data_IF_471063058089
#
_entry.id   IF_471063058089
#
_cell.length_a   1.000
_cell.length_b   1.000
_cell.length_c   1.000
_cell.angle_alpha   90.00
_cell.angle_beta   90.00
_cell.angle_gamma   90.00
#
_symmetry.space_group_name_H-M   'P 1'
#
loop_
_entity.id
_entity.type
_entity.pdbx_description
1 polymer ?
#
# COMPACT_ATOMS: atom_id res chain seq x y z
N UNK A 1 -40.04 -48.76 -11.58
CA UNK A 1 -39.47 -49.23 -12.46
C UNK A 1 -37.65 -48.63 -12.16
N UNK A 2 -37.25 -49.69 -11.16
CA UNK A 2 -35.58 -49.43 -11.57
C UNK A 2 -34.97 -47.98 -11.24
N UNK A 3 -34.22 -48.41 -10.45
CA UNK A 3 -32.92 -49.14 -9.43
C UNK A 3 -31.99 -48.16 -9.16
N UNK A 4 -31.45 -48.29 -8.15
CA UNK A 4 -30.03 -47.80 -7.47
C UNK A 4 -28.99 -47.56 -8.00
N UNK A 5 -27.75 -47.11 -7.96
CA UNK A 5 -26.65 -46.81 -7.63
C UNK A 5 -25.44 -45.90 -6.78
N UNK A 6 -25.33 -46.48 -5.58
CA UNK A 6 -23.87 -45.24 -5.60
C UNK A 6 -22.64 -45.21 -6.36
N UNK A 7 -21.97 -44.39 -5.78
CA UNK A 7 -20.73 -44.82 -6.60
C UNK A 7 -19.73 -43.14 -5.77
N UNK A 8 -19.17 -43.67 -4.23
CA UNK A 8 -18.11 -43.12 -3.91
C UNK A 8 -17.04 -43.19 -4.53
N UNK A 9 -16.08 -42.59 -5.18
CA UNK A 9 -14.39 -42.79 -5.68
C UNK A 9 -13.57 -41.80 -5.07
N UNK A 10 -13.11 -42.08 -4.10
CA UNK A 10 -11.74 -41.29 -4.08
C UNK A 10 -10.71 -41.25 -4.61
N UNK A 11 -9.82 -40.26 -5.14
CA UNK A 11 -8.62 -40.78 -5.70
C UNK A 11 -7.93 -39.20 -6.27
N UNK A 12 -7.02 -37.87 -5.91
CA UNK A 12 -5.76 -38.72 -5.13
C UNK A 12 -5.22 -37.34 -5.00
N UNK A 13 -4.58 -37.05 -3.97
CA UNK A 13 -3.12 -35.92 -3.46
C UNK A 13 -2.46 -36.22 -4.26
N UNK A 14 -2.29 -34.98 -5.46
CA UNK A 14 -1.05 -35.25 -5.84
C UNK A 14 -0.28 -33.79 -4.98
N UNK A 15 0.99 -34.22 -4.41
CA UNK A 15 1.55 -33.33 -4.00
C UNK A 15 2.62 -32.60 -4.67
N UNK A 16 2.40 -31.30 -5.61
CA UNK A 16 3.23 -30.40 -6.27
C UNK A 16 3.95 -29.03 -5.56
N UNK A 17 5.25 -29.25 -4.83
CA UNK A 17 5.34 -28.06 -4.09
C UNK A 17 5.34 -26.73 -4.64
N UNK A 18 5.19 -25.79 -3.94
CA UNK A 18 5.87 -24.51 -3.79
C UNK A 18 5.30 -23.04 -4.98
N UNK A 19 4.18 -22.75 -4.57
CA UNK A 19 3.51 -21.09 -4.91
C UNK A 19 3.07 -20.92 -3.59
N UNK A 20 3.43 -20.29 -2.79
CA UNK A 20 2.39 -19.56 -1.67
C UNK A 20 1.92 -18.72 -2.38
N UNK A 21 1.11 -19.08 -2.54
CA UNK A 21 -0.75 -18.19 -2.83
C UNK A 21 -0.76 -17.64 -1.43
N UNK A 22 -0.40 -17.03 -1.02
CA UNK A 22 -1.39 -16.35 0.45
C UNK A 22 -2.82 -15.69 -0.52
N UNK A 23 -3.45 -16.57 -0.01
CA UNK A 23 -5.25 -16.19 -0.52
C UNK A 23 -5.54 -14.66 0.76
N UNK A 24 -4.67 -13.10 0.34
CA UNK A 24 -5.36 -12.15 0.98
C UNK A 24 -6.58 -12.13 0.79
N UNK A 25 -7.28 -13.13 1.87
CA UNK A 25 -8.91 -12.28 2.06
C UNK A 25 -9.14 -10.97 1.70
N UNK A 26 -9.44 -10.92 0.31
CA UNK A 26 -9.93 -9.18 -0.13
C UNK A 26 -10.56 -8.97 0.90
N UNK A 27 -10.27 -7.51 1.60
CA UNK A 27 -10.43 -6.41 2.28
C UNK A 27 -11.78 -6.34 2.14
N UNK A 28 -13.01 -6.49 2.27
CA UNK A 28 -14.44 -6.57 2.10
C UNK A 28 -14.44 -4.60 2.79
N UNK A 29 -14.16 -3.68 2.34
CA UNK A 29 -14.55 -2.78 2.14
C UNK A 29 -14.79 -2.42 0.63
N UNK A 30 -16.29 -2.27 1.01
CA UNK A 30 -17.02 -1.54 -0.62
C UNK A 30 -16.38 -0.41 -0.81
N UNK A 31 -15.58 -0.14 -2.21
CA UNK A 31 -14.96 1.15 -2.07
C UNK A 31 -16.56 1.92 -2.85
N UNK A 32 -17.10 2.39 -2.29
CA UNK A 32 -18.02 3.44 -2.64
C UNK A 32 -17.78 3.75 -3.98
N UNK A 33 -18.54 3.76 -5.37
CA UNK A 33 -18.11 4.18 -6.17
C UNK A 33 -17.89 6.04 -6.21
N UNK A 34 -17.01 6.77 -6.63
CA UNK A 34 -17.22 8.34 -6.43
C UNK A 34 -18.33 8.64 -7.15
N UNK A 35 -19.08 9.81 -6.47
CA UNK A 35 -20.12 10.18 -6.69
C UNK A 35 -19.74 12.10 -7.11
N UNK A 36 -20.11 11.94 -9.15
CA UNK A 36 -19.20 13.37 -9.31
C UNK A 36 -20.67 13.69 -9.68
N UNK A 37 -20.84 15.54 -9.29
CA UNK A 37 -21.77 16.14 -9.48
C UNK A 37 -21.22 17.51 -10.69
N UNK A 38 -21.50 17.50 -11.18
CA UNK A 38 -20.98 18.47 -12.81
C UNK A 38 -22.50 19.66 -13.15
N UNK A 39 -22.04 21.07 -13.01
CA UNK A 39 -23.18 22.13 -13.27
C UNK A 39 -22.11 22.77 -14.56
N UNK A 40 -22.65 23.28 -16.32
CA UNK A 40 -22.78 24.15 -16.53
C UNK A 40 -23.17 25.37 -17.26
N UNK A 41 -23.54 26.65 -17.41
CA UNK A 41 -24.31 27.60 -17.43
C UNK A 41 -23.83 27.97 -19.29
N UNK A 42 -25.04 27.43 -20.13
CA UNK A 42 -24.74 27.72 -21.53
C UNK A 42 -24.89 29.14 -21.61
N UNK A 43 -23.64 29.70 -22.61
CA UNK A 43 -23.83 30.84 -22.63
C UNK A 43 -22.68 31.24 -23.83
N UNK A 44 -22.86 31.96 -25.12
CA UNK A 44 -22.32 32.51 -26.00
C UNK A 44 -20.72 32.30 -26.68
N UNK A 45 -20.07 32.81 -25.31
CA UNK A 45 -19.00 33.66 -25.54
C UNK A 45 -18.38 32.95 -24.25
N UNK A 46 -19.04 32.58 -23.03
CA UNK A 46 -17.96 32.15 -22.05
C UNK A 46 -18.88 31.10 -21.07
N UNK A 47 -18.67 30.16 -21.24
CA UNK A 47 -19.85 28.95 -20.21
C UNK A 47 -18.70 29.15 -18.41
N UNK A 48 -19.42 29.18 -17.59
CA UNK A 48 -18.92 28.75 -15.72
C UNK A 48 -19.69 27.46 -16.01
N UNK A 49 -18.68 26.40 -15.39
CA UNK A 49 -18.21 25.40 -15.26
C UNK A 49 -18.19 24.72 -13.35
N UNK A 50 -18.70 24.19 -13.05
CA UNK A 50 -18.23 23.42 -11.61
C UNK A 50 -18.35 22.13 -11.79
N UNK A 51 -17.39 21.70 -10.77
CA UNK A 51 -17.97 20.30 -10.67
C UNK A 51 -17.13 20.18 -9.24
N UNK A 52 -17.82 18.61 -8.18
CA UNK A 52 -17.51 18.12 -7.29
C UNK A 52 -17.78 16.54 -7.34
N UNK A 53 -16.85 16.41 -6.31
CA UNK A 53 -16.46 14.55 -6.60
C UNK A 53 -16.60 14.61 -4.96
N UNK A 54 -17.12 13.02 -5.03
CA UNK A 54 -17.22 12.84 -3.00
C UNK A 54 -16.78 11.12 -2.97
N UNK A 55 -16.50 10.95 -2.24
CA UNK A 55 -16.16 9.29 -1.22
C UNK A 55 -16.42 9.51 -0.06
N UNK A 56 -16.40 8.09 0.75
CA UNK A 56 -16.35 8.20 1.74
C UNK A 56 -15.46 9.20 2.50
N UNK A 57 -13.64 9.19 1.97
CA UNK A 57 -13.07 9.54 2.42
C UNK A 57 -12.12 11.23 2.17
N UNK A 58 -12.77 11.51 0.73
CA UNK A 58 -12.54 12.23 -0.09
C UNK A 58 -13.90 13.33 -0.30
N UNK A 59 -13.17 14.79 -0.50
CA UNK A 59 -14.08 15.68 -1.18
C UNK A 59 -13.16 16.40 -2.09
N UNK A 60 -13.65 16.45 -3.43
CA UNK A 60 -13.02 18.03 -4.48
C UNK A 60 -13.82 19.26 -4.91
N UNK A 61 -13.52 20.08 -5.21
CA UNK A 61 -14.70 21.13 -5.78
C UNK A 61 -13.79 21.82 -6.53
N UNK A 62 -14.18 22.10 -7.85
CA UNK A 62 -13.69 22.50 -8.91
C UNK A 62 -14.58 23.61 -9.55
N UNK A 63 -14.13 24.51 -10.13
CA UNK A 63 -14.63 25.85 -10.68
C UNK A 63 -14.17 26.75 -11.64
N UNK A 64 -14.79 26.84 -12.85
CA UNK A 64 -14.22 27.27 -13.70
C UNK A 64 -14.83 27.81 -14.91
N UNK A 65 -14.23 28.94 -15.55
CA UNK A 65 -14.28 29.37 -16.45
C UNK A 65 -13.92 28.59 -18.03
N UNK A 66 -15.02 28.57 -19.31
CA UNK A 66 -14.45 28.35 -20.44
C UNK A 66 -15.14 28.88 -21.59
N UNK A 67 -14.15 29.24 -22.52
CA UNK A 67 -14.34 29.74 -24.13
C UNK A 67 -14.92 29.02 -25.22
N UNK A 68 -14.90 27.29 -24.58
CA UNK A 68 -15.32 26.38 -25.54
C UNK A 68 -14.05 26.13 -26.09
N UNK A 69 -12.89 26.48 -25.98
CA UNK A 69 -11.75 26.21 -26.79
C UNK A 69 -10.61 25.99 -25.48
N UNK A 70 -10.34 26.56 -24.34
CA UNK A 70 -9.77 26.67 -23.33
C UNK A 70 -10.71 26.47 -22.12
N UNK A 71 -10.28 26.15 -20.80
CA UNK A 71 -11.05 26.41 -19.83
C UNK A 71 -9.94 26.45 -18.66
N UNK A 72 -9.60 27.32 -17.71
CA UNK A 72 -9.24 27.55 -16.95
C UNK A 72 -9.95 27.59 -15.06
N UNK A 73 -9.19 26.76 -14.37
CA UNK A 73 -10.50 25.96 -13.48
C UNK A 73 -9.46 26.11 -11.65
N UNK A 74 -9.78 26.66 -10.92
CA UNK A 74 -9.50 27.01 -9.32
C UNK A 74 -9.88 25.46 -8.93
N UNK A 75 -9.64 24.67 -7.94
CA UNK A 75 -9.94 23.62 -6.99
C UNK A 75 -9.75 24.05 -5.46
N UNK A 76 -10.26 23.24 -5.20
CA UNK A 76 -10.46 22.90 -3.34
C UNK A 76 -10.28 21.59 -3.39
N UNK A 77 -9.98 21.27 -1.97
CA UNK A 77 -10.69 19.90 -1.25
C UNK A 77 -10.04 19.49 0.07
N UNK A 78 -10.25 18.13 0.44
CA UNK A 78 -9.66 17.68 1.62
C UNK A 78 -9.75 15.88 1.31
N UNK A 79 -8.55 15.64 1.66
CA UNK A 79 -8.96 14.03 1.66
C UNK A 79 -8.69 13.31 3.13
N UNK A 80 -8.84 12.05 3.67
CA UNK A 80 -8.49 11.33 4.75
C UNK A 80 -7.85 10.05 3.87
N UNK A 81 -6.61 10.54 3.87
CA UNK A 81 -4.92 9.22 3.30
C UNK A 81 -5.54 9.35 1.81
N UNK A 82 -5.19 8.45 1.11
CA UNK A 82 -5.50 8.22 -0.65
C UNK A 82 -6.49 8.56 -1.06
N UNK A 83 -6.67 9.63 -2.38
CA UNK A 83 -7.70 9.42 -3.05
C UNK A 83 -8.60 8.71 -3.77
N UNK A 84 -9.46 7.95 -3.31
CA UNK A 84 -10.36 7.08 -4.57
C UNK A 84 -10.60 7.18 -5.80
N UNK A 85 -10.44 9.14 -5.72
CA UNK A 85 -11.59 9.88 -6.56
C UNK A 85 -10.80 9.71 -8.04
N UNK A 86 -9.57 9.13 -8.44
CA UNK A 86 -8.89 8.65 -9.51
C UNK A 86 -8.15 6.95 -10.08
N UNK A 87 -9.23 6.63 -10.98
CA UNK A 87 -9.59 5.44 -11.28
C UNK A 87 -7.87 4.91 -12.05
N UNK A 88 -7.32 6.11 -12.63
CA UNK A 88 -6.30 5.54 -13.13
C UNK A 88 -4.99 5.13 -12.69
N UNK A 89 -4.78 6.15 -11.23
CA UNK A 89 -3.51 5.89 -10.13
C UNK A 89 -3.95 4.71 -9.41
N UNK A 90 -4.85 4.64 -8.89
CA UNK A 90 -5.36 3.80 -8.38
C UNK A 90 -4.86 2.87 -7.18
N UNK A 91 -4.36 4.28 -6.19
CA UNK A 91 -2.31 3.56 -5.35
C UNK A 91 -3.50 2.67 -4.82
N UNK A 92 -2.82 1.28 -3.97
CA UNK A 92 -3.39 0.18 -2.89
C UNK A 92 -2.45 1.12 -1.82
N UNK A 93 -3.00 0.57 -0.63
CA UNK A 93 -2.09 0.61 0.75
C UNK A 93 -0.71 0.21 0.63
N UNK A 94 -0.66 -0.56 0.16
CA UNK A 94 0.76 -1.65 -0.62
C UNK A 94 1.42 -0.94 -1.35
N UNK A 95 0.77 0.08 -2.22
CA UNK A 95 1.90 0.78 -3.32
C UNK A 95 2.17 1.74 -2.17
N UNK A 96 1.69 2.71 -1.52
CA UNK A 96 1.91 3.52 -0.60
C UNK A 96 3.14 3.14 0.70
N UNK A 97 2.79 1.35 1.30
CA UNK A 97 3.84 1.43 2.27
C UNK A 97 5.16 1.29 1.50
N UNK A 98 5.08 1.56 0.17
CA UNK A 98 6.94 1.49 -0.41
C UNK A 98 7.23 2.47 0.04
N UNK A 99 6.75 4.11 -0.11
CA UNK A 99 7.03 4.93 0.19
C UNK A 99 7.07 5.15 1.58
N UNK A 100 6.11 5.08 2.31
CA UNK A 100 5.88 5.98 3.85
C UNK A 100 5.15 5.27 4.51
N UNK A 101 4.69 5.38 5.67
CA UNK A 101 3.64 4.73 6.56
C UNK A 101 2.36 6.07 6.87
N UNK A 102 2.73 7.26 6.41
CA UNK A 102 1.86 8.47 6.75
C UNK A 102 1.01 8.82 5.88
N UNK A 103 0.66 7.87 4.64
CA UNK A 103 -0.19 7.96 3.63
C UNK A 103 -1.81 7.84 4.17
N UNK A 104 -1.98 8.00 5.19
CA UNK A 104 -3.46 7.94 5.98
C UNK A 104 -3.71 9.20 6.42
N UNK A 105 -3.40 10.12 6.83
CA UNK A 105 -3.31 11.71 7.47
C UNK A 105 -4.27 12.60 6.40
N UNK A 106 -5.01 13.26 6.80
CA UNK A 106 -5.86 14.17 6.64
C UNK A 106 -5.17 15.01 5.96
N UNK A 107 -5.52 15.29 4.38
CA UNK A 107 -4.72 16.32 3.40
C UNK A 107 -5.29 17.42 3.19
N UNK A 108 -5.10 18.34 3.21
CA UNK A 108 -5.73 19.89 2.86
C UNK A 108 -5.16 20.07 1.06
N UNK A 109 -5.85 20.27 -0.06
CA UNK A 109 -5.59 20.71 -1.04
C UNK A 109 -5.85 21.94 -1.66
N UNK A 110 -5.35 22.75 -2.34
CA UNK A 110 -6.38 24.03 -3.71
C UNK A 110 -4.97 24.04 -4.60
N UNK A 111 -5.69 24.18 -5.78
CA UNK A 111 -4.74 24.97 -7.19
C UNK A 111 -5.35 25.75 -8.33
N UNK A 112 -4.86 25.46 -9.32
CA UNK A 112 -5.43 25.92 -10.68
C UNK A 112 -4.68 24.81 -11.57
N UNK A 113 -5.73 24.60 -12.21
CA UNK A 113 -5.54 24.04 -13.82
C UNK A 113 -6.02 25.13 -15.26
N UNK A 114 -5.32 24.56 -16.34
CA UNK A 114 -5.96 24.69 -17.65
C UNK A 114 -5.59 24.14 -18.55
N UNK A 115 -7.14 23.93 -19.19
CA UNK A 115 -7.31 22.72 -20.33
C UNK A 115 -7.78 23.71 -21.62
N UNK A 116 -7.18 22.74 -22.51
CA UNK A 116 -7.58 23.00 -24.11
C UNK A 116 -7.81 21.63 -24.81
N UNK A 117 -9.05 22.28 -25.95
CA UNK A 117 -9.06 21.24 -26.68
C UNK A 117 -9.44 21.73 -28.75
N UNK A 118 -8.08 21.45 -28.57
CA UNK A 118 -7.97 22.28 -29.71
C UNK A 118 -8.72 21.45 -31.48
N UNK A 119 -8.90 19.99 -30.73
CA UNK A 119 -10.43 19.51 -31.59
C UNK A 119 -11.02 18.37 -30.53
N UNK A 120 -12.38 17.59 -31.51
CA UNK A 120 -13.05 16.90 -30.61
C UNK A 120 -11.78 15.50 -30.42
N UNK A 121 -11.00 14.99 -31.21
CA UNK A 121 -10.15 14.31 -31.22
C UNK A 121 -8.69 14.08 -29.77
N UNK A 122 -8.67 15.58 -30.17
CA UNK A 122 -7.32 15.83 -28.91
C UNK A 122 -7.51 17.06 -27.82
N UNK A 123 -7.43 16.59 -26.84
CA UNK A 123 -7.06 17.72 -25.43
C UNK A 123 -6.17 17.39 -24.61
N UNK A 124 -5.66 18.20 -23.76
CA UNK A 124 -4.35 18.76 -23.24
C UNK A 124 -5.19 19.07 -21.93
N UNK A 125 -4.66 19.29 -20.71
CA UNK A 125 -4.73 19.69 -19.23
C UNK A 125 -3.39 20.23 -18.27
N UNK A 126 -3.04 21.46 -17.49
CA UNK A 126 -1.81 21.18 -17.22
C UNK A 126 -2.11 22.11 -15.77
N UNK A 127 -1.47 22.06 -14.74
CA UNK A 127 -1.90 22.47 -13.89
C UNK A 127 -1.04 22.37 -12.29
N UNK A 128 -1.36 23.04 -11.56
CA UNK A 128 -0.63 23.00 -10.57
C UNK A 128 -1.17 22.85 -8.85
N UNK A 129 -0.78 21.68 -8.13
CA UNK A 129 -2.02 21.49 -6.82
C UNK A 129 -0.63 21.83 -5.48
N UNK A 130 -1.06 22.80 -4.56
CA UNK A 130 -0.74 22.89 -3.39
C UNK A 130 -1.15 21.38 -2.28
N UNK A 131 -0.74 20.82 -1.74
CA UNK A 131 -0.87 19.49 -0.74
C UNK A 131 -0.31 19.84 0.51
N UNK A 132 -1.04 20.19 1.53
CA UNK A 132 -1.23 20.40 3.06
C UNK A 132 -1.61 19.51 3.91
N UNK A 133 -0.52 19.23 5.08
CA UNK A 133 -1.21 18.43 6.05
C UNK A 133 -0.31 18.67 7.60
N UNK A 134 -1.14 18.61 8.23
CA UNK A 134 -0.80 18.59 9.97
C UNK A 134 0.90 18.02 9.88
N UNK A 135 1.56 18.45 10.67
CA UNK A 135 3.11 18.16 11.03
C UNK A 135 3.61 17.55 9.71
N UNK A 136 3.57 17.94 8.49
CA UNK A 136 3.99 17.46 7.10
C UNK A 136 4.52 18.16 6.42
N UNK A 137 5.62 18.72 5.88
CA UNK A 137 6.19 19.74 4.63
C UNK A 137 5.01 19.82 3.44
N UNK A 138 5.16 20.94 3.19
CA UNK A 138 4.17 21.73 1.97
C UNK A 138 4.20 20.56 0.67
N UNK A 139 3.65 20.23 -0.18
CA UNK A 139 3.73 20.00 -1.22
C UNK A 139 3.32 20.76 -2.40
N UNK A 140 4.21 20.87 -3.74
CA UNK A 140 3.34 20.89 -4.82
C UNK A 140 4.04 20.18 -5.82
N UNK A 141 2.37 19.48 -6.79
CA UNK A 141 2.29 18.93 -7.38
C UNK A 141 2.54 19.44 -9.01
N UNK A 142 2.86 19.67 -9.94
CA UNK A 142 2.65 19.72 -10.93
C UNK A 142 1.93 18.86 -11.71
N UNK A 143 1.15 19.13 -12.58
CA UNK A 143 0.70 17.75 -13.14
C UNK A 143 0.36 18.24 -14.81
N UNK A 144 0.14 17.52 -15.55
CA UNK A 144 -0.12 17.30 -17.38
C UNK A 144 -0.73 16.16 -17.24
N UNK A 145 -1.32 16.69 -18.81
CA UNK A 145 -2.33 15.16 -19.37
C UNK A 145 -2.50 15.81 -21.14
N UNK A 146 -2.50 14.48 -21.92
CA UNK A 146 -2.53 14.66 -23.13
C UNK A 146 -3.20 13.85 -23.67
N UNK A 147 -4.54 14.22 -24.45
CA UNK A 147 -5.33 13.06 -24.61
C UNK A 147 -5.72 13.56 -26.39
N UNK A 148 -5.80 11.70 -27.08
CA UNK A 148 -5.66 11.88 -28.36
C UNK A 148 -6.94 10.60 -28.83
N UNK A 149 -7.27 10.38 -29.54
CA UNK A 149 -8.32 9.40 -30.10
C UNK A 149 -7.89 8.05 -29.53
N UNK A 150 -8.48 7.40 -28.25
CA UNK A 150 -8.11 6.36 -28.03
C UNK A 150 -6.89 6.06 -27.15
N UNK A 151 -5.62 7.54 -26.90
CA UNK A 151 -4.93 7.10 -26.28
C UNK A 151 -4.78 8.20 -25.22
N UNK A 152 -3.87 7.91 -23.89
CA UNK A 152 -4.10 9.39 -23.14
C UNK A 152 -3.00 8.97 -22.52
N UNK A 153 -2.01 10.71 -22.18
CA UNK A 153 -0.31 10.14 -21.56
C UNK A 153 -1.47 11.26 -20.17
N UNK A 154 -0.73 10.91 -18.86
CA UNK A 154 -0.79 11.68 -17.79
C UNK A 154 1.03 11.80 -17.25
N UNK A 155 1.23 12.99 -16.57
CA UNK A 155 2.60 13.23 -16.17
C UNK A 155 2.43 14.26 -15.22
N UNK A 156 3.25 13.24 -13.71
CA UNK A 156 3.46 14.43 -12.12
C UNK A 156 4.53 14.74 -11.74
N UNK A 157 4.95 15.94 -11.33
CA UNK A 157 6.66 16.01 -10.92
C UNK A 157 5.77 16.78 -9.41
N UNK A 158 6.11 15.76 -8.19
CA UNK A 158 6.17 16.27 -6.67
C UNK A 158 7.28 16.87 -6.44
N UNK A 159 6.63 18.16 -5.37
CA UNK A 159 7.96 18.98 -4.67
C UNK A 159 7.93 18.98 -3.60
N UNK A 160 8.69 18.92 -3.23
CA UNK A 160 8.94 19.22 -1.13
C UNK A 160 9.48 20.56 -1.24
N UNK A 161 9.49 21.52 -0.82
CA UNK A 161 10.13 22.89 -0.73
C UNK A 161 11.18 22.72 -2.05
N UNK A 162 12.56 22.98 -1.94
CA UNK A 162 13.09 22.78 -2.96
C UNK A 162 13.24 21.45 -3.82
N UNK A 163 13.54 20.40 -3.18
CA UNK A 163 13.77 19.17 -3.87
C UNK A 163 12.39 18.30 -4.34
N UNK A 164 12.48 17.92 -5.65
CA UNK A 164 11.62 16.95 -6.59
C UNK A 164 11.59 15.68 -5.67
N UNK A 165 10.82 15.47 -5.34
CA UNK A 165 10.62 13.86 -4.62
C UNK A 165 9.85 12.95 -5.20
N UNK A 166 9.35 13.45 -5.78
CA UNK A 166 9.06 11.96 -7.18
C UNK A 166 8.62 12.64 -8.62
N UNK A 167 8.44 11.16 -9.62
CA UNK A 167 7.88 11.75 -10.89
C UNK A 167 6.70 10.54 -11.06
N UNK A 168 5.46 10.35 -12.10
CA UNK A 168 5.22 9.80 -11.99
C UNK A 168 4.52 9.90 -13.66
N UNK A 169 4.59 8.43 -14.05
CA UNK A 169 3.59 8.29 -15.80
C UNK A 169 2.46 7.82 -15.86
N UNK A 170 1.16 8.26 -16.20
CA UNK A 170 0.39 7.00 -16.82
C UNK A 170 0.35 6.97 -18.17
N UNK A 171 0.20 6.24 -18.67
CA UNK A 171 -0.67 5.75 -19.91
C UNK A 171 -1.70 5.25 -19.89
N UNK A 172 -3.05 5.29 -20.53
CA UNK A 172 -4.29 4.58 -20.80
C UNK A 172 -4.37 4.50 -22.43
N UNK A 173 -4.55 3.40 -22.85
CA UNK A 173 -4.78 3.08 -24.40
C UNK A 173 -6.36 2.21 -24.76
N UNK A 174 -6.94 2.28 -25.74
CA UNK A 174 -8.18 2.01 -25.97
C UNK A 174 -7.96 1.25 -27.04
N UNK A 175 -8.27 -0.03 -27.07
CA UNK A 175 -7.44 -0.95 -27.79
C UNK A 175 -8.85 -1.54 -28.45
N UNK A 176 -8.79 -2.11 -29.60
CA UNK A 176 -10.26 -3.07 -30.01
C UNK A 176 -10.68 -4.53 -29.12
N UNK A 177 -9.56 -4.74 -28.37
CA UNK A 177 -9.78 -5.66 -27.25
C UNK A 177 -9.69 -5.32 -26.14
N UNK A 178 -9.94 -4.19 -25.83
CA UNK A 178 -10.01 -3.44 -24.40
C UNK A 178 -8.71 -2.49 -23.97
N UNK A 179 -9.40 -2.43 -22.63
CA UNK A 179 -8.51 -0.98 -22.54
C UNK A 179 -7.09 -1.39 -21.50
N UNK A 180 -5.81 -0.62 -22.16
CA UNK A 180 -4.47 -0.82 -21.35
C UNK A 180 -4.36 0.60 -20.56
N UNK A 181 -4.07 -0.17 -19.00
CA UNK A 181 -3.16 1.28 -18.41
C UNK A 181 -1.86 0.64 -18.03
N UNK A 182 -0.98 1.46 -18.04
CA UNK A 182 -0.03 1.19 -17.33
C UNK A 182 0.45 2.69 -16.76
N UNK A 183 0.63 2.28 -15.24
CA UNK A 183 2.08 3.49 -14.54
C UNK A 183 3.42 3.36 -13.64
N UNK A 184 3.59 4.27 -14.09
CA UNK A 184 5.29 4.34 -13.48
C UNK A 184 5.58 5.62 -12.03
N UNK A 185 5.81 5.04 -10.98
CA UNK A 185 6.03 6.15 -9.85
C UNK A 185 7.85 6.06 -9.38
N UNK A 186 8.34 7.06 -9.49
CA UNK A 186 10.04 6.54 -8.92
C UNK A 186 9.91 8.05 -7.81
N UNK A 187 10.12 7.62 -6.89
CA UNK A 187 10.75 8.63 -5.98
C UNK A 187 12.02 9.05 -5.79
N UNK A 188 12.63 9.96 -5.60
CA UNK A 188 14.14 10.61 -5.66
C UNK A 188 15.07 9.49 -5.00
N UNK A 189 14.39 8.84 -3.79
CA UNK A 189 15.48 7.89 -3.24
C UNK A 189 15.46 6.03 -3.32
N UNK A 190 14.84 6.49 -4.82
CA UNK A 190 14.93 5.14 -5.73
C UNK A 190 13.71 3.94 -5.61
N UNK A 191 12.93 4.75 -4.27
CA UNK A 191 11.84 3.52 -4.44
C UNK A 191 10.83 4.17 -5.88
N UNK A 192 10.22 2.80 -6.01
CA UNK A 192 9.78 2.80 -7.60
C UNK A 192 8.12 1.62 -7.54
N UNK A 193 7.41 1.90 -8.07
CA UNK A 193 6.03 1.24 -8.02
C UNK A 193 5.74 1.73 -9.75
N UNK A 194 5.56 0.10 -10.19
CA UNK A 194 5.15 0.23 -11.34
C UNK A 194 3.60 -0.88 -11.71
N UNK A 195 2.63 -0.43 -12.56
CA UNK A 195 1.72 -1.62 -12.64
C UNK A 195 1.11 -1.27 -14.04
N UNK A 196 0.80 -2.23 -14.31
CA UNK A 196 0.36 -2.63 -15.95
C UNK A 196 -0.88 -3.32 -15.80
N UNK A 197 -2.08 -3.00 -16.40
CA UNK A 197 -3.33 -3.56 -16.10
C UNK A 197 -4.07 -3.69 -17.39
N UNK A 198 -4.39 -4.89 -17.93
CA UNK A 198 -5.20 -4.80 -19.16
C UNK A 198 -6.48 -5.39 -18.62
N UNK A 199 -8.15 -4.32 -19.19
CA UNK A 199 -9.13 -5.15 -18.89
C UNK A 199 -9.79 -5.20 -20.77
N UNK A 200 -10.70 -6.28 -20.48
CA UNK A 200 -11.56 -6.42 -21.87
C UNK A 200 -13.11 -6.87 -21.34
N UNK A 201 -14.10 -6.38 -21.84
CA UNK A 201 -15.47 -6.88 -22.17
C UNK A 201 -15.12 -8.16 -23.53
N UNK A 202 -16.02 -9.40 -23.00
CA UNK A 202 -16.60 -10.17 -23.45
C UNK A 202 -18.25 -9.99 -24.49
N UNK A 203 -19.42 -9.67 -23.39
CA UNK A 203 -19.96 -8.81 -23.36
C UNK A 203 -20.95 -7.98 -22.72
N UNK A 204 -21.51 -6.99 -22.43
CA UNK A 204 -22.32 -6.46 -21.57
C UNK A 204 -22.16 -6.76 -20.02
N UNK A 205 -22.25 -8.05 -19.67
CA UNK A 205 -22.56 -8.59 -18.56
C UNK A 205 -21.12 -9.59 -18.34
N UNK A 206 -20.02 -9.29 -19.09
CA UNK A 206 -18.14 -10.19 -18.91
C UNK A 206 -16.92 -9.53 -18.66
N UNK A 207 -16.46 -9.05 -18.06
CA UNK A 207 -15.07 -8.31 -18.10
C UNK A 207 -14.18 -9.29 -17.07
N UNK A 208 -13.22 -9.22 -17.89
CA UNK A 208 -11.89 -9.66 -17.46
C UNK A 208 -10.99 -8.50 -17.00
N UNK A 209 -9.90 -8.84 -16.21
CA UNK A 209 -9.26 -8.18 -15.86
C UNK A 209 -7.38 -8.68 -15.11
N UNK A 210 -7.01 -8.44 -16.18
CA UNK A 210 -5.22 -8.87 -15.60
C UNK A 210 -4.38 -7.70 -15.46
N UNK A 211 -4.04 -7.61 -13.90
CA UNK A 211 -2.56 -6.82 -13.55
C UNK A 211 -1.58 -7.47 -13.03
N UNK A 212 -0.66 -6.88 -13.69
CA UNK A 212 0.74 -6.58 -13.31
C UNK A 212 0.92 -5.80 -12.74
N UNK A 213 1.54 -5.90 -11.10
CA UNK A 213 2.16 -4.52 -10.23
C UNK A 213 3.92 -5.31 -9.75
N UNK A 214 4.76 -4.00 -9.88
CA UNK A 214 6.35 -4.12 -9.64
C UNK A 214 6.21 -2.93 -8.53
N UNK A 215 7.04 -3.56 -6.87
CA UNK A 215 7.45 -2.56 -6.44
C UNK A 215 8.63 -3.01 -6.22
N UNK A 216 9.51 -1.46 -6.17
CA UNK A 216 10.84 -1.66 -5.26
C UNK A 216 11.23 -0.42 -4.11
N UNK A 217 11.52 -1.15 -3.11
CA UNK A 217 12.13 0.05 -2.22
C UNK A 217 13.22 -0.35 -1.87
N UNK A 218 14.38 0.62 -1.46
CA UNK A 218 15.62 0.59 -0.74
C UNK A 218 15.44 0.57 0.77
N UNK A 219 14.34 1.05 1.42
CA UNK A 219 14.21 1.43 2.83
C UNK A 219 13.66 0.20 3.71
N UNK A 220 13.18 -0.96 3.10
CA UNK A 220 13.11 -2.07 3.40
C UNK A 220 13.47 -3.35 2.98
N UNK A 221 13.92 -3.80 4.00
CA UNK A 221 14.66 -5.58 2.94
C UNK A 221 13.76 -6.28 2.89
N UNK A 222 13.21 -6.69 1.38
CA UNK A 222 12.53 -7.37 0.90
C UNK A 222 11.43 -6.55 0.44
N UNK A 223 11.45 -5.06 0.23
CA UNK A 223 11.15 -4.33 -0.41
C UNK A 223 10.64 -4.39 -1.84
N UNK A 224 11.40 -5.09 -2.57
CA UNK A 224 10.68 -5.69 -3.74
C UNK A 224 9.55 -7.11 -3.79
N UNK A 225 9.05 -6.92 -4.62
CA UNK A 225 7.66 -7.15 -4.87
C UNK A 225 7.17 -7.63 -6.36
N UNK A 226 6.51 -8.52 -6.35
CA UNK A 226 6.03 -8.54 -7.73
C UNK A 226 4.20 -9.26 -7.62
N UNK A 227 3.14 -8.62 -8.08
CA UNK A 227 1.86 -9.38 -7.80
C UNK A 227 1.17 -9.95 -9.33
N UNK A 228 0.52 -10.76 -9.44
CA UNK A 228 0.16 -10.76 -10.87
C UNK A 228 -1.83 -10.90 -10.47
N UNK A 229 -2.53 -10.56 -10.69
CA UNK A 229 -3.96 -10.60 -10.38
C UNK A 229 -4.80 -10.60 -11.81
N UNK A 230 -5.62 -12.11 -11.40
CA UNK A 230 -6.13 -12.33 -12.42
C UNK A 230 -7.53 -11.75 -12.01
N UNK A 231 -9.22 -11.38 -12.80
CA UNK A 231 -10.12 -10.96 -12.19
C UNK A 231 -11.10 -11.13 -13.09
N UNK A 232 -12.31 -11.56 -12.90
CA UNK A 232 -13.87 -11.61 -13.45
C UNK A 232 -14.87 -11.16 -13.10
N UNK A 233 -15.54 -10.29 -13.41
CA UNK A 233 -16.42 -9.83 -13.34
C UNK A 233 -17.98 -10.69 -14.26
N UNK A 234 -18.94 -10.95 -13.57
CA UNK A 234 -19.70 -11.39 -14.22
C UNK A 234 -20.99 -11.61 -13.52
N UNK A 235 -22.10 -12.27 -14.21
CA UNK A 235 -23.75 -11.76 -13.38
C UNK A 235 -24.31 -12.61 -12.59
N UNK A 236 -23.68 -12.69 -11.18
CA UNK A 236 -24.36 -13.93 -10.29
C UNK A 236 -24.63 -12.91 -8.90
N UNK A 237 -24.94 -12.14 -8.76
CA UNK A 237 -25.23 -11.04 -8.00
C UNK A 237 -23.89 -10.04 -7.53
N UNK A 238 -24.33 -8.83 -7.91
CA UNK A 238 -23.38 -7.88 -8.33
C UNK A 238 -21.75 -7.88 -7.58
N UNK A 239 -20.93 -7.71 -8.29
CA UNK A 239 -19.61 -7.40 -7.39
C UNK A 239 -19.02 -5.97 -8.41
N UNK A 240 -19.08 -4.98 -7.81
CA UNK A 240 -18.75 -3.88 -8.52
C UNK A 240 -17.21 -4.37 -9.70
N UNK A 241 -17.20 -3.28 -10.64
CA UNK A 241 -16.42 -3.52 -12.22
C UNK A 241 -15.48 -2.79 -11.36
N UNK A 242 -14.27 -3.76 -11.57
CA UNK A 242 -12.69 -3.25 -11.14
C UNK A 242 -12.15 -1.68 -11.77
N UNK A 243 -13.48 -1.13 -12.86
CA UNK A 243 -13.06 -0.18 -12.77
C UNK A 243 -14.55 0.53 -12.46
N UNK A 244 -14.50 1.38 -11.48
CA UNK A 244 -15.60 2.81 -11.81
C UNK A 244 -15.16 2.97 -13.61
N UNK A 245 -16.18 2.64 -14.11
CA UNK A 245 -15.89 3.02 -15.44
C UNK A 245 -15.96 4.37 -15.99
N UNK A 246 -14.37 5.22 -16.76
CA UNK A 246 -14.45 6.01 -17.37
C UNK A 246 -16.10 6.52 -17.52
N UNK A 247 -17.25 6.99 -17.27
CA UNK A 247 -19.13 6.80 -17.06
C UNK A 247 -18.93 8.21 -17.62
N UNK A 248 -18.48 8.23 -18.53
CA UNK A 248 -19.36 8.98 -19.65
C UNK A 248 -18.73 10.91 -19.18
N UNK A 249 -17.12 10.88 -19.76
CA UNK A 249 -16.82 11.72 -20.75
C UNK A 249 -15.79 11.56 -21.54
N UNK A 250 -16.67 11.16 -22.57
CA UNK A 250 -16.56 11.40 -23.99
C UNK A 250 -15.93 12.93 -24.04
N UNK A 251 -15.92 13.87 -23.55
CA UNK A 251 -15.07 15.25 -23.60
C UNK A 251 -14.41 15.66 -22.46
N UNK A 252 -13.56 16.63 -22.85
CA UNK A 252 -12.79 17.55 -22.20
C UNK A 252 -14.31 18.52 -20.90
N UNK A 253 -14.46 17.52 -19.97
CA UNK A 253 -15.61 18.36 -19.07
C UNK A 253 -14.45 18.36 -17.68
N UNK A 254 -14.60 19.39 -17.14
CA UNK A 254 -14.44 19.70 -15.69
C UNK A 254 -14.37 18.82 -14.81
N UNK A 255 -15.00 18.09 -14.79
CA UNK A 255 -14.99 16.55 -14.28
C UNK A 255 -13.51 15.68 -14.44
N UNK A 256 -12.79 15.47 -16.20
CA UNK A 256 -11.63 14.88 -16.24
C UNK A 256 -10.16 15.74 -15.73
N UNK A 257 -10.64 17.16 -15.57
CA UNK A 257 -9.72 18.12 -14.90
C UNK A 257 -9.71 17.54 -13.54
N UNK A 258 -11.15 17.41 -12.53
CA UNK A 258 -10.85 17.07 -11.55
C UNK A 258 -10.15 15.48 -11.16
N UNK A 259 -10.68 14.66 -12.01
CA UNK A 259 -9.92 13.04 -11.89
C UNK A 259 -8.20 13.26 -11.99
N UNK A 260 -8.00 13.75 -12.85
CA UNK A 260 -7.10 14.48 -12.91
C UNK A 260 -5.92 14.75 -11.34
N UNK A 261 -6.66 16.14 -11.33
CA UNK A 261 -6.38 16.90 -9.95
C UNK A 261 -6.04 15.68 -8.81
N UNK A 262 -7.36 14.76 -8.44
CA UNK A 262 -7.56 13.52 -7.55
C UNK A 262 -6.59 12.57 -7.75
N UNK A 263 -5.74 12.05 -9.10
CA UNK A 263 -4.72 11.40 -9.34
C UNK A 263 -2.82 12.29 -8.65
N UNK A 264 -2.83 13.89 -8.83
CA UNK A 264 -2.14 14.61 -8.43
C UNK A 264 -1.93 14.03 -7.25
N UNK A 265 -3.08 14.68 -6.12
CA UNK A 265 -3.25 14.21 -4.85
C UNK A 265 -2.75 13.15 -4.20
N UNK A 266 -3.45 12.05 -4.90
CA UNK A 266 -3.08 10.83 -4.27
C UNK A 266 -1.62 10.46 -4.59
N UNK A 267 -0.94 10.96 -6.21
CA UNK A 267 0.61 10.94 -5.83
C UNK A 267 1.79 11.17 -4.78
N UNK A 268 0.71 12.97 -4.62
CA UNK A 268 1.85 13.90 -3.61
C UNK A 268 1.38 12.76 -2.12
N UNK A 269 0.55 12.67 -2.02
CA UNK A 269 -0.15 11.92 -0.54
C UNK A 269 1.15 10.34 -0.48
N UNK A 270 1.65 10.08 -1.69
CA UNK A 270 2.15 8.89 -1.34
C UNK A 270 3.65 8.80 -1.59
N UNK A 271 3.74 9.44 -2.35
CA UNK A 271 5.06 9.71 -3.07
C UNK A 271 5.50 10.99 -2.70
N UNK A 272 5.20 11.22 -1.58
CA UNK A 272 5.82 12.57 -1.01
C UNK A 272 5.96 12.53 0.71
N UNK A 273 4.84 11.54 0.77
CA UNK A 273 4.81 11.17 2.79
C UNK A 273 6.53 10.75 2.66
N UNK A 274 7.26 11.89 3.74
CA UNK A 274 8.69 11.20 2.99
C UNK A 274 9.94 12.10 3.42
N UNK A 275 9.77 13.01 3.66
CA UNK A 275 10.69 14.48 3.96
C UNK A 275 11.77 13.65 5.09
N UNK A 276 12.20 12.76 5.83
CA UNK A 276 13.10 12.01 6.13
C UNK A 276 13.68 10.96 5.78
N UNK A 277 14.59 11.66 4.60
CA UNK A 277 16.06 10.21 4.35
C UNK A 277 16.55 9.88 5.30
N UNK A 278 16.19 9.90 6.70
CA UNK A 278 16.55 9.91 8.01
C UNK A 278 16.20 8.87 9.03
N UNK A 279 15.09 8.10 8.68
CA UNK A 279 14.48 6.96 9.22
C UNK A 279 15.17 5.78 9.18
N UNK A 280 15.91 5.64 9.72
CA UNK A 280 17.24 4.62 10.20
C UNK A 280 16.31 3.03 10.87
N UNK A 281 15.21 3.71 11.21
CA UNK A 281 14.50 2.68 11.49
C UNK A 281 14.64 0.88 10.25
N UNK A 282 14.81 0.22 10.75
CA UNK A 282 14.94 -0.82 10.17
C UNK A 282 13.30 -1.60 9.95
N UNK A 283 12.95 -1.99 8.96
CA UNK A 283 11.43 -2.38 8.57
C UNK A 283 11.41 -3.71 7.71
N UNK A 284 10.59 -4.39 7.81
CA UNK A 284 10.43 -6.42 7.59
C UNK A 284 8.76 -6.27 7.00
N UNK A 285 8.96 -6.95 5.97
CA UNK A 285 7.28 -7.25 5.98
C UNK A 285 6.52 -8.12 6.71
N UNK A 286 7.54 -8.89 7.81
CA UNK A 286 7.05 -9.68 8.46
C UNK A 286 7.46 -9.84 9.79
N UNK A 287 6.53 -10.25 10.99
CA UNK A 287 7.32 -10.13 11.93
C UNK A 287 8.46 -11.24 12.57
N UNK A 288 8.31 -11.94 11.90
CA UNK A 288 9.42 -13.49 11.56
C UNK A 288 10.61 -12.80 11.19
N UNK A 289 10.53 -12.15 10.06
CA UNK A 289 11.63 -11.53 9.58
C UNK A 289 12.63 -10.43 10.39
N UNK A 290 11.95 -9.46 11.09
CA UNK A 290 12.14 -8.55 12.20
C UNK A 290 12.49 -9.16 13.32
N UNK A 291 11.85 -10.38 13.78
CA UNK A 291 12.53 -10.92 15.07
C UNK A 291 14.02 -11.84 14.81
N UNK A 292 13.58 -12.56 13.55
CA UNK A 292 14.84 -13.84 13.24
C UNK A 292 16.09 -12.00 12.64
N UNK A 293 16.29 -11.13 11.91
CA UNK A 293 17.09 -9.99 12.11
C UNK A 293 17.51 -9.73 13.05
N UNK A 294 17.32 -9.44 14.17
CA UNK A 294 17.33 -8.68 15.36
C UNK A 294 18.54 -9.91 16.56
N UNK A 295 17.74 -10.88 16.01
CA UNK A 295 17.95 -12.50 16.93
C UNK A 295 19.32 -12.98 16.55
N UNK A 296 19.62 -12.49 15.12
CA UNK A 296 20.90 -13.15 14.56
C UNK A 296 22.15 -11.77 14.58
N UNK A 297 21.45 -10.85 14.52
CA UNK A 297 22.80 -10.00 15.42
C UNK A 297 23.31 -10.01 16.81
N UNK A 298 22.38 -10.42 17.75
CA UNK A 298 22.25 -10.26 18.89
C UNK A 298 22.86 -11.98 19.55
N UNK A 299 22.34 -12.89 19.15
CA UNK A 299 22.77 -14.30 19.31
C UNK A 299 24.16 -14.84 19.99
N UNK A 300 24.74 -14.11 18.99
CA UNK A 300 26.72 -14.59 18.75
C UNK A 300 26.54 -13.82 20.40
N UNK A 301 26.88 -12.27 20.42
CA UNK A 301 26.77 -11.55 21.62
C UNK A 301 26.35 -12.46 22.66
N UNK A 302 24.96 -12.90 23.13
CA UNK A 302 24.32 -13.84 24.10
C UNK A 302 25.34 -14.38 24.46
N UNK A 303 25.34 -15.49 23.48
CA UNK A 303 25.97 -16.66 23.60
C UNK A 303 27.76 -16.47 24.38
N UNK A 304 28.38 -15.56 23.87
CA UNK A 304 29.66 -15.05 24.17
C UNK A 304 30.25 -14.55 25.49
N UNK A 305 28.80 -14.22 25.81
CA UNK A 305 29.17 -13.48 27.56
C UNK A 305 27.96 -14.12 28.15
N UNK A 306 27.35 -15.12 27.92
CA UNK A 306 26.19 -15.99 28.84
C UNK A 306 25.42 -15.34 29.58
N UNK A 307 24.79 -14.23 28.12
CA UNK A 307 23.52 -13.29 29.38
C UNK A 307 22.30 -13.36 28.47
N UNK A 308 21.38 -13.20 28.85
CA UNK A 308 20.20 -13.18 27.67
C UNK A 308 20.47 -11.66 27.39
N UNK A 309 19.67 -11.10 26.21
CA UNK A 309 19.30 -10.19 25.56
C UNK A 309 17.29 -10.17 25.02
N UNK A 310 16.85 -9.24 25.14
CA UNK A 310 15.71 -9.15 24.28
C UNK A 310 14.87 -7.86 24.00
N UNK A 311 13.81 -8.02 23.20
CA UNK A 311 13.12 -6.59 22.95
C UNK A 311 11.84 -7.07 22.61
N UNK A 312 11.24 -5.75 22.13
CA UNK A 312 10.18 -5.81 21.21
C UNK A 312 9.98 -5.86 19.77
N UNK A 313 8.87 -6.75 19.67
CA UNK A 313 8.73 -6.83 17.70
C UNK A 313 7.12 -5.94 17.59
N UNK A 314 7.02 -5.27 16.96
CA UNK A 314 5.59 -4.17 16.86
C UNK A 314 6.04 -4.23 15.16
N UNK A 315 4.55 -3.30 14.69
CA UNK A 315 3.93 -2.93 13.68
C UNK A 315 3.63 -1.70 13.72
N UNK A 316 4.55 -1.56 12.57
CA UNK A 316 4.38 -0.02 12.32
C UNK A 316 3.05 0.30 11.51
N UNK A 317 2.71 1.66 11.50
CA UNK A 317 1.70 2.55 10.81
C UNK A 317 1.21 1.68 9.29
N UNK A 318 2.25 1.48 8.34
CA UNK A 318 2.67 1.26 7.10
C UNK A 318 2.48 -0.77 7.00
N UNK A 319 1.89 -1.12 8.12
CA UNK A 319 1.97 -2.41 8.22
C UNK A 319 3.26 -3.12 8.67
N UNK A 320 4.27 -2.48 8.20
CA UNK A 320 5.63 -3.06 8.14
C UNK A 320 5.92 -3.87 9.61
N UNK A 321 7.35 -4.59 10.10
CA UNK A 321 7.59 -4.53 11.26
C UNK A 321 8.73 -4.13 11.87
N UNK A 322 8.55 -3.55 12.70
CA UNK A 322 10.19 -3.58 13.52
C UNK A 322 10.37 -4.00 14.81
N UNK A 323 11.92 -4.14 14.74
CA UNK A 323 12.34 -4.44 16.40
C UNK A 323 13.05 -3.75 17.58
N UNK A 324 12.55 -3.19 18.48
CA UNK A 324 13.51 -2.61 19.49
C UNK A 324 15.06 -3.04 19.67
N UNK A 325 15.78 -1.97 19.79
CA UNK A 325 16.89 -2.16 20.10
C UNK A 325 16.89 -3.37 21.40
N UNK A 326 17.92 -4.48 21.41
CA UNK A 326 18.18 -5.18 22.53
C UNK A 326 18.44 -4.52 23.61
N UNK A 327 17.62 -5.36 25.04
CA UNK A 327 18.01 -4.67 26.16
C UNK A 327 18.84 -6.07 26.51
N UNK A 328 20.00 -6.05 27.38
CA UNK A 328 20.93 -6.58 28.39
C UNK A 328 20.44 -7.04 29.57
N UNK A 329 20.33 -8.45 29.18
CA UNK A 329 19.22 -8.67 30.54
C UNK A 329 20.76 -9.60 31.35
N UNK A 330 20.43 -10.78 32.72
CA UNK A 330 21.10 -11.26 33.24
C UNK A 330 21.11 -13.19 32.24
N UNK A 331 22.30 -13.88 33.54
CA UNK A 331 22.27 -15.34 32.70
C UNK A 331 20.80 -16.09 32.50
N UNK A 332 19.96 -15.86 33.18
CA UNK A 332 18.49 -16.14 33.41
C UNK A 332 16.84 -15.45 32.97
N UNK A 333 17.89 -14.06 32.53
CA UNK A 333 16.30 -13.24 32.51
C UNK A 333 16.80 -11.90 31.42
N UNK A 334 15.37 -11.54 31.40
CA UNK A 334 15.68 -10.22 30.40
C UNK A 334 14.05 -9.25 30.59
N UNK A 335 14.52 -7.75 31.22
CA UNK A 335 13.36 -6.81 31.45
C UNK A 335 13.77 -6.04 29.75
N UNK A 336 11.96 -6.53 29.26
CA UNK A 336 11.59 -5.73 28.26
C UNK A 336 10.74 -4.46 28.40
N UNK A 337 10.44 -4.11 29.23
CA UNK A 337 9.80 -3.24 29.87
C UNK A 337 7.77 -3.55 29.23
N UNK A 338 7.24 -2.68 29.24
CA UNK A 338 5.80 -2.60 28.44
C UNK A 338 5.73 -2.67 27.34
N UNK A 339 4.80 -3.71 26.63
CA UNK A 339 4.23 -3.92 25.17
C UNK A 339 4.13 -2.30 24.79
N UNK A 340 3.60 -1.69 25.36
CA UNK A 340 2.83 -0.42 24.91
C UNK A 340 4.62 0.75 24.85
N UNK A 341 5.21 0.26 25.20
CA UNK A 341 6.68 0.88 25.75
C UNK A 341 7.54 1.13 23.66
N UNK A 342 6.71 0.74 22.97
CA UNK A 342 7.53 0.70 21.47
C UNK A 342 7.04 1.71 20.61
N UNK A 343 7.77 2.56 19.52
CA UNK A 343 7.91 3.53 19.06
C UNK A 343 6.44 3.65 18.22
N UNK A 344 5.59 2.78 17.95
CA UNK A 344 4.36 3.16 16.72
C UNK A 344 3.54 1.69 17.53
N UNK A 345 2.64 2.40 18.28
CA UNK A 345 1.30 1.19 18.43
C UNK A 345 1.22 0.21 19.74
N UNK A 346 1.58 -0.52 19.52
CA UNK A 346 1.54 -1.85 20.72
C UNK A 346 2.57 -3.16 20.07
N UNK A 347 3.37 -3.99 20.86
CA UNK A 347 4.29 -5.16 20.94
C UNK A 347 3.33 -6.03 20.15
N UNK A 348 3.54 -6.76 19.15
CA UNK A 348 2.85 -7.63 18.72
C UNK A 348 3.43 -9.10 18.82
N UNK A 349 4.83 -8.94 19.45
CA UNK A 349 5.56 -9.87 19.93
C UNK A 349 6.98 -9.47 20.88
N UNK A 350 7.33 -10.65 22.05
CA UNK A 350 8.53 -10.60 22.18
C UNK A 350 9.93 -11.18 21.50
N UNK A 351 10.83 -10.80 21.80
CA UNK A 351 12.00 -11.24 21.05
C UNK A 351 12.95 -11.63 22.41
N UNK A 352 13.62 -13.06 22.47
CA UNK A 352 14.76 -12.78 23.38
C UNK A 352 15.67 -13.79 23.06
N UNK A 353 16.95 -13.99 23.45
CA UNK A 353 18.28 -14.73 23.21
C UNK A 353 18.46 -15.78 24.62
N UNK A 354 18.75 -16.87 24.81
CA UNK A 354 19.40 -17.72 25.64
C UNK A 354 20.88 -17.29 25.71
N UNK A 355 21.47 -17.34 26.74
CA UNK A 355 23.17 -17.17 27.08
C UNK A 355 23.19 -18.87 26.54
N UNK A 356 24.90 -18.64 26.45
CA UNK A 356 25.59 -20.05 26.27
C UNK A 356 25.14 -21.17 27.63
N UNK A 357 25.45 -22.40 26.60
CA UNK A 357 24.91 -23.70 27.62
C UNK A 357 25.13 -23.74 29.20
N UNK A 358 24.37 -23.77 29.84
CA UNK A 358 24.17 -23.81 31.72
C UNK A 358 23.84 -25.33 31.93
N UNK A 359 24.22 -26.06 32.72
CA UNK A 359 23.39 -27.13 33.23
C UNK A 359 22.37 -26.68 33.82
N UNK A 360 22.19 -25.51 34.47
CA UNK A 360 20.75 -25.55 35.27
C UNK A 360 19.90 -24.94 35.01
N UNK A 361 20.05 -24.49 33.37
CA UNK A 361 19.14 -24.27 32.67
C UNK A 361 18.73 -24.94 31.38
N UNK A 362 17.46 -25.37 30.77
CA UNK A 362 17.18 -25.78 29.77
C UNK A 362 17.17 -24.18 28.55
N UNK A 363 18.74 -24.30 28.29
CA UNK A 363 18.76 -23.01 27.21
C UNK A 363 18.01 -23.36 25.81
N UNK A 364 17.54 -24.31 25.23
CA UNK A 364 17.40 -24.72 24.11
C UNK A 364 15.83 -24.73 24.20
N UNK A 365 15.12 -24.42 25.40
CA UNK A 365 13.23 -24.45 24.76
C UNK A 365 12.83 -23.22 25.83
N UNK A 366 11.59 -22.48 25.58
CA UNK A 366 11.01 -21.39 25.95
C UNK A 366 10.80 -21.60 27.83
N UNK A 367 11.44 -20.99 28.80
CA UNK A 367 10.69 -21.41 30.05
C UNK A 367 9.58 -21.69 29.80
N UNK A 368 9.04 -22.12 31.03
CA UNK A 368 7.88 -21.32 31.74
C UNK A 368 7.16 -19.90 31.61
N UNK A 369 8.23 -19.27 32.40
CA UNK A 369 8.27 -17.42 32.66
C UNK A 369 8.20 -17.46 31.25
N UNK A 370 8.80 -17.73 30.38
CA UNK A 370 8.42 -16.84 29.09
C UNK A 370 6.89 -17.15 28.15
N UNK A 371 6.73 -18.58 28.21
CA UNK A 371 5.76 -18.69 27.97
C UNK A 371 4.02 -17.83 28.72
N UNK A 372 4.21 -18.07 30.19
CA UNK A 372 3.58 -17.16 31.08
C UNK A 372 3.45 -15.54 30.54
N UNK A 373 4.83 -15.07 30.36
CA UNK A 373 5.12 -13.30 30.27
C UNK A 373 4.09 -13.16 28.99
N UNK A 374 4.47 -13.69 27.96
CA UNK A 374 3.50 -13.97 26.69
C UNK A 374 1.92 -14.37 26.48
N UNK A 375 1.70 -15.12 27.64
CA UNK A 375 0.38 -15.13 27.42
C UNK A 375 -0.32 -13.99 28.12
N UNK A 376 0.12 -13.42 29.27
CA UNK A 376 -0.49 -12.25 30.03
C UNK A 376 -0.14 -11.49 29.29
N UNK A 377 1.00 -10.65 28.39
CA UNK A 377 0.62 -9.74 27.91
C UNK A 377 0.04 -10.11 26.75
N UNK A 378 -0.57 -11.17 25.85
CA UNK A 378 -1.18 -11.21 24.71
C UNK A 378 -0.11 -11.17 23.62
N UNK A 379 0.92 -11.71 23.81
CA UNK A 379 2.11 -11.26 22.57
C UNK A 379 3.32 -12.63 22.22
N UNK A 380 2.95 -12.66 20.92
CA UNK A 380 3.92 -13.71 20.56
C UNK A 380 5.23 -13.73 21.08
N UNK A 381 6.19 -15.12 20.91
CA UNK A 381 7.57 -15.01 21.17
C UNK A 381 8.29 -15.41 20.73
N UNK A 382 9.42 -14.93 20.30
CA UNK A 382 10.75 -15.53 19.28
C UNK A 382 11.77 -15.92 19.99
N UNK A 383 12.41 -16.78 20.25
CA UNK A 383 13.65 -17.20 20.98
C UNK A 383 14.65 -17.83 19.91
N UNK A 384 16.14 -17.07 20.09
CA UNK A 384 17.19 -17.72 19.73
C UNK A 384 18.08 -18.27 20.51
N UNK A 385 18.03 -19.84 20.59
CA UNK A 385 19.42 -20.30 21.49
C UNK A 385 20.82 -20.70 20.69
N UNK A 386 21.28 -21.62 21.96
CA UNK A 386 22.84 -21.26 22.02
C UNK A 386 23.52 -22.09 20.59
N UNK A 387 22.66 -23.25 19.69
CA UNK A 387 22.65 -23.97 19.28
C UNK A 387 22.14 -23.20 18.17
N UNK A 388 22.04 -21.95 17.74
CA UNK A 388 21.11 -21.44 16.84
C UNK A 388 20.19 -21.63 16.52
N UNK A 389 19.26 -22.33 17.18
CA UNK A 389 17.56 -22.70 16.57
C UNK A 389 16.94 -21.33 16.86
N UNK A 390 16.27 -21.13 15.90
CA UNK A 390 15.40 -19.75 16.05
C UNK A 390 14.06 -20.26 15.91
N UNK A 391 13.21 -20.42 17.37
CA UNK A 391 11.93 -20.38 17.89
C UNK A 391 10.93 -19.74 17.81
N UNK A 392 9.86 -19.88 17.34
CA UNK A 392 8.77 -19.27 17.79
C UNK A 392 6.89 -19.81 18.47
N UNK A 393 6.85 -18.79 20.01
CA UNK A 393 5.74 -19.13 20.52
C UNK A 393 4.23 -18.50 19.88
N UNK A 394 3.55 -19.15 19.82
CA UNK A 394 2.10 -18.42 19.44
C UNK A 394 1.44 -18.25 20.92
N UNK A 395 0.79 -17.16 21.11
CA UNK A 395 0.01 -17.23 22.49
C UNK A 395 -0.85 -17.70 22.01
N UNK A 396 -1.93 -17.28 21.60
CA UNK A 396 -3.33 -17.71 21.01
C UNK A 396 -3.88 -19.38 21.04
N UNK A 397 -2.91 -20.46 20.27
CA UNK A 397 -2.52 -21.69 19.74
C UNK A 397 -1.99 -22.41 21.20
N UNK A 398 -0.59 -21.58 21.79
CA UNK A 398 0.41 -21.77 22.76
C UNK A 398 1.48 -23.21 21.77
N UNK A 399 1.43 -22.98 20.97
CA UNK A 399 2.34 -24.19 20.13
C UNK A 399 3.48 -23.47 19.99
N UNK A 400 4.33 -24.02 19.90
CA UNK A 400 5.73 -23.43 19.73
C UNK A 400 6.57 -24.24 18.50
N UNK A 401 7.10 -23.25 17.58
CA UNK A 401 7.72 -23.99 15.95
C UNK A 401 8.95 -23.63 15.59
N UNK A 402 9.43 -24.59 15.30
CA UNK A 402 11.38 -23.85 15.13
C UNK A 402 11.14 -23.40 13.77
N UNK A 403 11.26 -22.82 13.59
CA UNK A 403 11.49 -21.75 11.92
C UNK A 403 12.92 -21.73 11.32
N UNK A 404 13.75 -22.39 11.88
CA UNK A 404 14.91 -22.22 10.71
C UNK A 404 16.45 -22.20 12.52
N UNK A 405 17.30 -21.23 11.98
CA UNK A 405 18.68 -20.98 12.27
C UNK A 405 18.69 -19.37 12.67
N UNK A 406 19.63 -18.91 13.62
CA UNK A 406 20.06 -17.68 13.52
C UNK A 406 21.61 -18.00 13.95
N UNK A 407 22.25 -16.97 13.66
CA UNK A 407 23.77 -17.18 13.90
C UNK A 407 23.86 -17.18 15.41
N UNK A 408 25.42 -17.91 16.25
CA UNK A 408 25.52 -18.04 17.80
C UNK A 408 26.61 -18.45 17.72
#
# INVERSE_FOLDING_TARGET
MRKKKFAFRCLAACAVNSLLIIPVLAQTGGVADPVWLSFSTPNDRSSLQTAAGFTAQDQIFLTGVSDGSIAVNGFFGNSAGIPGLSPGFNLTARDAQLFHSEFNREVRYSGASISGMPSQAMGWSAGVAQIESPSLENRLNWFGSARIQGAEVQLFRVQIASRVAAHAIHLGLKLPFGQLGARHLQADDGTRSSMARWQFSTNTHRTWAAELSHGASSRFRGGNDQRLLFSYAGQFGGVSPLWASEGGSSGLGIVSTAVLVAGAVALAVVASSGSDSTDQQLRFASQNEAARYVLNETNPASVAQNVEYGGWVYRNSDATYSATEPRRGTIDSVNLGSPENVPYGRATASYHTHGAYDPRYDSENFSTVDISTNNIWKTDGYLATPSGAFKYFNYLTGVITTLGKVAN
#
